data_IF_419037033894
#
_entry.id   IF_419037033894
#
_cell.length_a   1.000
_cell.length_b   1.000
_cell.length_c   1.000
_cell.angle_alpha   90.00
_cell.angle_beta   90.00
_cell.angle_gamma   90.00
#
_symmetry.space_group_name_H-M   'P 1'
#
loop_
_entity.id
_entity.type
_entity.pdbx_description
1 polymer ?
#
# COMPACT_ATOMS: atom_id res chain seq x y z
N UNK A 1 4.43 -5.22 -18.93
CA UNK A 1 5.03 -4.42 -18.05
C UNK A 1 4.07 -4.67 -16.84
N UNK A 2 2.77 -4.95 -16.84
CA UNK A 2 2.32 -5.06 -15.49
C UNK A 2 2.49 -6.33 -15.13
N UNK A 3 2.57 -7.50 -15.83
CA UNK A 3 2.68 -8.90 -14.99
C UNK A 3 4.44 -9.33 -14.35
N UNK A 4 4.87 -8.64 -15.27
CA UNK A 4 6.42 -8.36 -14.69
C UNK A 4 6.70 -7.63 -13.38
N UNK A 5 6.27 -6.95 -13.34
CA UNK A 5 6.01 -5.74 -12.11
C UNK A 5 5.59 -6.57 -10.79
N UNK A 6 4.49 -6.96 -11.13
CA UNK A 6 3.89 -8.14 -9.81
C UNK A 6 4.84 -9.46 -9.31
N UNK A 7 5.57 -9.81 -10.18
CA UNK A 7 6.47 -10.86 -9.74
C UNK A 7 7.47 -10.07 -8.93
N UNK A 8 7.87 -9.25 -8.83
CA UNK A 8 8.97 -8.27 -7.87
C UNK A 8 8.30 -7.93 -6.23
N UNK A 9 7.08 -7.73 -6.83
CA UNK A 9 5.57 -7.30 -4.89
C UNK A 9 5.55 -8.74 -4.39
N UNK A 10 5.90 -9.98 -5.22
CA UNK A 10 5.10 -10.90 -4.70
C UNK A 10 6.38 -11.14 -3.95
N UNK A 11 7.97 -11.39 -4.35
CA UNK A 11 9.08 -11.49 -4.00
C UNK A 11 9.20 -10.58 -2.89
N UNK A 12 9.45 -8.94 -2.77
CA UNK A 12 9.10 -8.04 -1.91
C UNK A 12 8.39 -8.33 -0.84
N UNK A 13 6.97 -8.47 -0.92
CA UNK A 13 6.35 -9.40 0.09
C UNK A 13 6.72 -10.26 0.81
N UNK A 14 6.93 -11.28 0.20
CA UNK A 14 7.65 -12.73 1.40
C UNK A 14 8.85 -12.24 1.76
N UNK A 15 9.54 -11.65 1.24
CA UNK A 15 10.58 -10.88 2.35
C UNK A 15 10.10 -10.57 3.51
N UNK A 16 9.51 -9.50 3.28
CA UNK A 16 8.88 -8.34 4.25
C UNK A 16 7.84 -9.65 5.63
N UNK A 17 6.88 -10.42 4.47
CA UNK A 17 6.56 -10.83 5.44
C UNK A 17 7.09 -11.84 6.39
N UNK A 18 8.61 -12.57 6.18
CA UNK A 18 9.32 -13.11 6.56
C UNK A 18 9.91 -12.73 7.66
N UNK A 19 10.16 -11.23 7.21
CA UNK A 19 10.91 -10.02 8.33
C UNK A 19 9.90 -9.95 9.35
N UNK A 20 8.51 -10.08 9.58
CA UNK A 20 7.41 -9.85 10.14
C UNK A 20 7.65 -10.79 10.99
N UNK A 21 7.55 -12.37 11.07
CA UNK A 21 7.67 -13.32 10.81
C UNK A 21 8.45 -13.55 12.37
N UNK A 22 10.28 -13.21 12.05
CA UNK A 22 11.46 -13.40 12.50
C UNK A 22 11.40 -12.40 13.46
N UNK A 23 11.02 -11.56 13.30
CA UNK A 23 10.87 -10.02 14.60
C UNK A 23 9.70 -10.03 15.51
N UNK A 24 8.55 -11.18 15.41
CA UNK A 24 7.66 -11.65 16.35
C UNK A 24 7.62 -12.35 16.59
N UNK A 25 8.50 -13.51 16.94
CA UNK A 25 8.78 -14.71 17.75
C UNK A 25 9.26 -14.16 19.38
N UNK A 26 8.38 -13.80 19.81
CA UNK A 26 8.52 -13.13 21.30
C UNK A 26 8.19 -12.17 21.66
N UNK A 27 6.97 -11.56 21.73
CA UNK A 27 5.57 -10.98 22.11
C UNK A 27 4.90 -11.20 22.73
N UNK A 28 4.88 -11.88 24.33
CA UNK A 28 3.56 -12.23 24.55
C UNK A 28 2.36 -10.93 25.19
N UNK A 29 1.42 -11.31 24.84
CA UNK A 29 0.19 -10.72 25.28
C UNK A 29 -0.84 -10.47 24.24
N UNK A 30 -1.20 -10.92 23.64
CA UNK A 30 -2.64 -11.18 22.30
C UNK A 30 -2.76 -12.27 22.36
N UNK A 31 -4.26 -12.37 22.14
CA UNK A 31 -5.09 -13.63 22.25
C UNK A 31 -4.93 -13.43 19.99
N UNK A 32 -4.96 -15.06 19.58
CA UNK A 32 -5.00 -15.33 18.23
C UNK A 32 -3.88 -14.14 16.91
N UNK A 33 -3.12 -14.76 17.41
CA UNK A 33 -1.74 -13.97 16.72
C UNK A 33 -0.36 -14.69 16.40
N UNK A 34 0.03 -15.06 15.14
CA UNK A 34 1.11 -15.80 15.10
C UNK A 34 2.49 -14.65 14.94
N UNK A 35 3.52 -14.68 15.96
CA UNK A 35 4.43 -13.42 16.05
C UNK A 35 3.45 -12.44 15.80
N UNK A 36 4.07 -11.13 15.01
CA UNK A 36 3.44 -9.34 14.55
C UNK A 36 2.16 -9.82 13.84
N UNK A 37 1.77 -11.10 13.30
CA UNK A 37 0.40 -11.05 12.17
C UNK A 37 -0.63 -11.22 12.96
N UNK A 38 -1.36 -10.36 13.03
CA UNK A 38 -2.81 -10.54 13.29
C UNK A 38 -3.72 -11.28 12.30
N UNK A 39 -3.86 -11.94 12.46
CA UNK A 39 -4.38 -12.64 11.46
C UNK A 39 -5.89 -12.44 10.82
N UNK A 40 -6.44 -11.93 11.88
CA UNK A 40 -8.08 -11.32 11.29
C UNK A 40 -7.60 -10.01 10.81
N UNK A 41 -6.61 -9.21 11.24
CA UNK A 41 -6.40 -7.95 10.47
C UNK A 41 -5.67 -8.26 9.32
N UNK A 42 -4.77 -9.49 8.87
CA UNK A 42 -4.30 -9.27 7.72
C UNK A 42 -5.68 -10.01 6.76
N UNK A 43 -6.63 -10.55 7.36
CA UNK A 43 -7.80 -11.04 6.44
C UNK A 43 -9.25 -10.05 6.22
N UNK A 44 -8.76 -8.93 7.01
CA UNK A 44 -9.89 -8.01 7.06
C UNK A 44 -8.86 -7.12 5.33
N UNK A 45 -7.60 -6.78 5.89
CA UNK A 45 -6.63 -5.82 4.70
C UNK A 45 -6.75 -6.92 3.73
N UNK A 46 -6.84 -8.40 3.11
CA UNK A 46 -6.46 -8.77 2.38
C UNK A 46 -8.13 -8.74 1.75
N UNK A 47 -9.41 -9.11 2.56
CA UNK A 47 -10.71 -8.97 2.06
C UNK A 47 -10.94 -7.59 1.19
N UNK A 48 -10.54 -6.45 2.07
CA UNK A 48 -10.82 -5.15 1.26
C UNK A 48 -9.91 -4.78 0.21
N UNK A 49 -8.83 -5.12 -0.01
CA UNK A 49 -8.15 -5.16 -0.83
C UNK A 49 -8.21 -5.03 -1.89
N UNK A 50 -8.89 -6.50 -2.40
CA UNK A 50 -8.96 -6.96 -3.59
C UNK A 50 -10.04 -5.95 -4.08
N UNK A 51 -11.39 -5.81 -3.40
CA UNK A 51 -12.66 -5.13 -4.27
C UNK A 51 -12.10 -3.53 -4.22
N UNK A 52 -11.74 -3.18 -3.43
CA UNK A 52 -10.70 -1.57 -3.85
C UNK A 52 -9.54 -1.58 -4.42
N UNK A 53 -9.09 -2.26 -4.87
CA UNK A 53 -8.52 -2.75 -5.80
C UNK A 53 -8.89 -2.60 -7.53
N UNK A 54 -9.93 -3.10 -7.61
CA UNK A 54 -11.31 -3.76 -8.71
C UNK A 54 -11.76 -2.55 -8.86
N UNK A 55 -12.25 -2.17 -8.14
CA UNK A 55 -12.97 -0.69 -7.82
C UNK A 55 -12.06 0.46 -8.63
N UNK A 56 -10.91 0.59 -8.32
CA UNK A 56 -10.16 1.56 -8.63
C UNK A 56 -9.65 1.21 -10.25
N UNK A 57 -9.54 -0.28 -10.70
CA UNK A 57 -9.13 -0.24 -11.99
C UNK A 57 -10.44 -0.11 -12.60
N UNK A 58 -11.95 -0.40 -12.03
CA UNK A 58 -12.61 -0.10 -13.14
C UNK A 58 -13.01 1.65 -13.66
N UNK A 59 -12.70 1.97 -12.51
CA UNK A 59 -12.55 3.85 -12.40
C UNK A 59 -11.73 4.40 -13.44
N UNK A 60 -10.72 3.64 -13.11
CA UNK A 60 -9.39 4.55 -13.65
C UNK A 60 -9.56 4.37 -15.79
N UNK A 61 -10.42 3.06 -15.90
CA UNK A 61 -10.85 2.58 -17.06
C UNK A 61 -12.34 3.55 -17.41
N UNK A 62 -12.72 4.11 -16.55
CA UNK A 62 -14.22 4.83 -17.14
C UNK A 62 -13.77 6.15 -17.25
N UNK A 63 -12.53 6.50 -16.91
CA UNK A 63 -12.33 7.84 -17.13
C UNK A 63 -11.56 7.94 -18.72
N UNK A 64 -11.35 9.09 -18.84
CA UNK A 64 -11.33 9.62 -20.26
C UNK A 64 -9.87 10.07 -20.34
N UNK A 65 -8.93 9.26 -21.19
CA UNK A 65 -7.55 9.64 -21.13
C UNK A 65 -7.26 10.78 -20.60
N UNK A 66 -7.85 11.55 -21.27
CA UNK A 66 -7.20 13.28 -20.60
C UNK A 66 -7.11 13.93 -19.39
N UNK A 67 -8.53 13.20 -18.55
CA UNK A 67 -8.13 13.88 -17.42
C UNK A 67 -7.38 12.28 -16.71
N UNK A 68 -7.24 11.14 -16.55
CA UNK A 68 -6.69 9.96 -15.87
C UNK A 68 -5.26 11.34 -15.60
N UNK A 69 -4.91 11.36 -17.28
CA UNK A 69 -3.17 11.95 -17.19
C UNK A 69 -3.07 13.35 -16.79
N UNK A 70 -4.03 14.30 -16.22
CA UNK A 70 -4.02 15.19 -15.01
C UNK A 70 -4.28 14.97 -13.91
N UNK A 71 -5.09 14.15 -13.18
CA UNK A 71 -4.87 13.38 -11.90
C UNK A 71 -3.63 12.64 -11.76
N UNK A 72 -3.30 12.12 -12.17
CA UNK A 72 -1.71 11.36 -12.56
C UNK A 72 -1.02 12.07 -12.37
N UNK A 73 -0.55 13.25 -13.58
CA UNK A 73 0.59 14.72 -13.16
C UNK A 73 0.40 15.75 -11.84
N UNK A 74 -1.08 15.71 -11.34
CA UNK A 74 -1.32 16.36 -9.92
C UNK A 74 -0.72 15.55 -8.72
N UNK A 75 -1.15 14.00 -9.13
CA UNK A 75 -0.67 13.45 -8.11
C UNK A 75 0.91 13.03 -7.90
N UNK A 76 1.65 12.88 -8.87
CA UNK A 76 3.03 13.09 -8.64
C UNK A 76 3.18 14.30 -8.45
N UNK A 77 3.22 15.54 -8.86
CA UNK A 77 3.49 16.96 -8.24
C UNK A 77 3.33 16.99 -6.79
N UNK A 78 2.20 16.29 -6.11
CA UNK A 78 1.70 16.46 -5.05
C UNK A 78 2.93 15.06 -4.49
N UNK A 79 2.98 13.97 -4.47
CA UNK A 79 3.89 13.36 -4.17
C UNK A 79 5.24 13.67 -3.53
N UNK A 80 5.72 14.23 -4.75
CA UNK A 80 7.05 15.24 -5.27
C UNK A 80 7.27 16.50 -3.76
N UNK A 81 6.23 17.30 -4.16
CA UNK A 81 6.15 18.07 -2.76
C UNK A 81 6.60 17.70 -1.22
N UNK A 82 5.55 16.64 -1.60
CA UNK A 82 5.84 15.53 -0.17
C UNK A 82 6.80 15.31 0.08
N UNK A 83 7.73 14.43 -0.69
CA UNK A 83 8.90 14.01 -0.67
C UNK A 83 9.99 15.19 -0.44
N UNK A 84 9.80 15.93 -1.18
CA UNK A 84 10.61 17.85 -0.24
C UNK A 84 10.62 18.06 0.45
N UNK A 85 9.36 17.60 1.41
CA UNK A 85 8.94 18.45 2.66
C UNK A 85 8.75 19.21 2.32
N UNK A 86 7.76 20.30 1.61
CA UNK A 86 7.01 21.58 1.41
C UNK A 86 5.92 21.59 2.59
N UNK A 87 5.36 20.51 3.03
CA UNK A 87 5.01 20.61 3.91
C UNK A 87 5.48 20.27 5.86
N UNK A 88 6.82 20.34 5.69
CA UNK A 88 7.41 20.73 6.97
C UNK A 88 8.14 21.89 7.26
N UNK A 89 8.45 22.01 5.85
CA UNK A 89 8.77 23.70 5.81
C UNK A 89 7.49 24.78 6.07
N UNK A 90 6.29 23.72 5.48
CA UNK A 90 5.32 25.15 6.09
C UNK A 90 4.59 24.60 7.11
N UNK A 91 5.11 24.11 8.12
CA UNK A 91 4.57 23.66 9.53
C UNK A 91 3.50 22.87 9.96
N UNK A 92 3.19 22.30 8.74
CA UNK A 92 1.70 21.38 8.77
C UNK A 92 1.95 20.07 9.09
N UNK A 93 0.86 20.01 10.55
CA UNK A 93 0.99 18.61 11.22
C UNK A 93 0.09 17.70 10.34
N UNK A 94 1.13 16.92 9.05
CA UNK A 94 0.20 15.45 8.38
C UNK A 94 1.21 14.53 8.09
#
# INVERSE_FOLDING_TARGET
>A
AVGTSVGAIILTSLGGITGYIIHGIGVPGLPYSIGYINLPMWLCLAGMSVPLAQLGAKTAHALPAKQLRYIFIALMVYIGLRMIGVFSWLGLPI
#
